data_IF_560547713145
#
_entry.id   IF_560547713145
#
_cell.length_a   1.000
_cell.length_b   1.000
_cell.length_c   1.000
_cell.angle_alpha   90.00
_cell.angle_beta   90.00
_cell.angle_gamma   90.00
#
_symmetry.space_group_name_H-M   'P 1'
#
loop_
_entity.id
_entity.type
_entity.pdbx_description
1 polymer ?
#
# COMPACT_ATOMS: atom_id res chain seq x y z
N UNK A 1 20.15 -40.37 25.01
CA UNK A 1 19.09 -40.33 24.72
C UNK A 1 18.49 -38.55 25.78
N UNK A 2 18.33 -37.61 24.93
CA UNK A 2 17.95 -36.53 25.47
C UNK A 2 16.88 -36.44 26.48
N UNK A 3 17.16 -35.66 27.61
CA UNK A 3 16.37 -35.97 28.62
C UNK A 3 15.61 -34.26 28.79
N UNK A 4 14.48 -34.65 28.70
CA UNK A 4 13.15 -33.79 29.05
C UNK A 4 12.48 -33.82 30.31
N UNK A 5 12.89 -34.56 31.14
CA UNK A 5 11.72 -34.74 32.57
C UNK A 5 11.93 -33.98 33.32
N UNK A 6 12.84 -32.53 33.13
CA UNK A 6 12.94 -31.44 34.21
C UNK A 6 11.21 -30.51 34.21
N UNK A 7 10.61 -30.85 33.02
CA UNK A 7 9.23 -30.57 33.03
C UNK A 7 8.13 -31.11 32.70
N UNK A 8 8.83 -32.48 33.40
CA UNK A 8 7.43 -33.59 33.50
C UNK A 8 6.54 -33.09 34.87
N UNK A 9 6.81 -32.03 35.64
CA UNK A 9 6.05 -31.75 36.71
C UNK A 9 5.85 -30.09 36.63
N UNK A 10 4.70 -29.72 36.03
CA UNK A 10 4.01 -27.81 35.21
C UNK A 10 2.60 -28.03 35.84
N UNK A 11 2.24 -27.53 37.01
CA UNK A 11 0.66 -27.19 37.80
C UNK A 11 0.76 -25.77 36.63
N UNK A 12 -0.26 -25.81 36.00
CA UNK A 12 -1.33 -24.81 35.32
C UNK A 12 -2.85 -24.37 36.04
N UNK A 13 -2.33 -23.49 36.91
CA UNK A 13 -4.09 -23.06 38.00
C UNK A 13 -5.19 -22.84 37.03
N UNK A 14 -5.28 -22.85 35.46
CA UNK A 14 -5.92 -22.14 34.74
C UNK A 14 -6.32 -23.35 33.20
N UNK A 15 -5.48 -24.75 33.73
CA UNK A 15 -5.66 -25.96 32.75
C UNK A 15 -6.65 -26.32 31.92
N UNK A 16 -7.60 -25.96 30.91
CA UNK A 16 -8.81 -26.03 30.23
C UNK A 16 -9.07 -27.60 29.70
N UNK A 17 -7.69 -28.28 29.66
CA UNK A 17 -8.05 -30.30 29.75
C UNK A 17 -8.52 -30.76 30.85
N UNK A 18 -8.05 -29.87 31.98
CA UNK A 18 -8.23 -30.95 33.24
C UNK A 18 -9.57 -29.97 34.21
N UNK A 19 -10.40 -30.30 32.83
CA UNK A 19 -12.25 -30.09 33.54
C UNK A 19 -12.90 -31.34 33.75
N UNK A 20 -13.87 -30.53 34.48
CA UNK A 20 -15.53 -31.81 34.68
C UNK A 20 -16.45 -31.17 34.47
N UNK A 21 -17.17 -31.96 33.73
CA UNK A 21 -18.47 -31.42 33.26
C UNK A 21 -19.65 -31.13 34.13
N UNK A 22 -19.50 -31.08 35.68
CA UNK A 22 -20.53 -30.91 36.99
C UNK A 22 -19.58 -29.89 37.65
N UNK A 23 -18.52 -29.14 37.26
CA UNK A 23 -17.57 -28.45 37.67
C UNK A 23 -17.08 -27.14 36.97
N UNK A 24 -18.17 -25.63 38.08
CA UNK A 24 -17.77 -24.85 37.46
C UNK A 24 -16.25 -23.95 36.90
N UNK A 25 -15.71 -24.15 35.88
CA UNK A 25 -14.06 -24.29 35.75
C UNK A 25 -14.07 -22.65 36.02
N UNK A 26 -14.28 -21.66 35.98
CA UNK A 26 -13.93 -20.32 35.94
C UNK A 26 -13.80 -20.28 37.68
N UNK A 27 -14.68 -20.77 38.27
CA UNK A 27 -14.72 -20.85 40.25
C UNK A 27 -13.49 -21.80 40.32
N UNK A 28 -13.44 -23.09 39.72
CA UNK A 28 -12.63 -23.77 39.80
C UNK A 28 -10.71 -23.48 39.41
N UNK A 29 -10.81 -22.91 38.41
CA UNK A 29 -9.21 -22.07 37.98
C UNK A 29 -8.77 -21.09 39.01
N UNK A 30 -9.75 -20.20 39.98
CA UNK A 30 -9.46 -19.32 40.86
C UNK A 30 -9.30 -20.39 41.87
N UNK A 31 -9.95 -21.10 42.62
CA UNK A 31 -10.05 -21.86 43.57
C UNK A 31 -8.84 -22.51 43.53
N UNK A 32 -7.98 -23.25 42.54
CA UNK A 32 -6.42 -23.66 42.18
C UNK A 32 -5.39 -22.41 42.66
N UNK A 33 -5.87 -21.30 41.82
CA UNK A 33 -4.99 -20.13 42.03
C UNK A 33 -4.69 -20.24 43.33
N UNK A 34 -5.81 -19.60 44.26
CA UNK A 34 -5.37 -19.47 45.63
C UNK A 34 -5.01 -21.02 46.66
N UNK A 35 -5.25 -22.08 46.09
CA UNK A 35 -4.94 -23.30 46.32
C UNK A 35 -2.59 -23.37 46.32
N UNK A 36 -2.55 -22.78 45.27
CA UNK A 36 -1.39 -22.64 44.57
C UNK A 36 -0.71 -21.82 45.78
N UNK A 37 -1.42 -20.42 45.81
CA UNK A 37 -0.62 -19.14 46.58
C UNK A 37 -0.72 -19.78 47.85
N UNK A 38 -1.39 -20.30 48.10
CA UNK A 38 -1.86 -20.75 49.81
C UNK A 38 -0.63 -21.85 50.36
N UNK A 39 -0.53 -22.39 49.44
CA UNK A 39 0.85 -23.68 49.34
C UNK A 39 2.36 -23.27 49.71
N UNK A 40 2.12 -22.53 48.37
CA UNK A 40 4.03 -21.47 48.46
C UNK A 40 3.64 -20.87 49.66
N UNK A 41 2.97 -20.23 50.26
CA UNK A 41 3.04 -18.81 50.99
C UNK A 41 3.05 -19.60 52.65
N UNK A 42 2.56 -20.72 52.78
CA UNK A 42 2.80 -21.95 53.89
C UNK A 42 4.54 -22.58 53.73
N UNK A 43 4.45 -22.46 52.60
CA UNK A 43 6.24 -23.02 52.40
C UNK A 43 7.34 -22.08 52.30
N UNK A 44 7.13 -20.80 52.41
CA UNK A 44 7.64 -20.03 52.42
C UNK A 44 7.69 -19.49 54.21
N UNK A 45 7.19 -19.69 54.84
CA UNK A 45 6.50 -19.78 56.12
C UNK A 45 7.63 -20.63 57.10
N UNK A 46 7.61 -21.97 56.43
CA UNK A 46 8.23 -23.05 57.07
C UNK A 46 9.58 -22.53 56.65
N UNK A 47 10.12 -22.03 55.53
CA UNK A 47 11.39 -22.26 55.06
C UNK A 47 12.16 -21.12 56.43
N UNK A 48 11.64 -19.87 56.56
CA UNK A 48 12.14 -18.98 57.55
C UNK A 48 11.89 -19.27 58.64
N UNK A 49 11.06 -19.87 59.24
CA UNK A 49 10.89 -20.78 60.51
C UNK A 49 12.54 -21.67 60.54
N UNK A 50 12.16 -22.41 59.67
CA UNK A 50 13.78 -23.41 59.73
C UNK A 50 15.01 -22.58 59.81
N UNK A 51 14.71 -21.48 59.03
CA UNK A 51 16.07 -20.56 58.57
C UNK A 51 16.66 -19.84 60.22
N UNK A 52 16.00 -18.90 60.60
CA UNK A 52 15.73 -18.91 61.99
C UNK A 52 15.99 -19.23 63.18
N UNK A 53 15.15 -20.80 63.25
CA UNK A 53 15.57 -21.93 64.18
C UNK A 53 17.28 -22.37 64.16
N UNK A 54 17.73 -22.37 62.95
CA UNK A 54 19.14 -22.75 62.30
C UNK A 54 19.77 -21.62 63.21
N UNK A 55 19.62 -20.47 62.16
CA UNK A 55 20.71 -19.18 62.90
C UNK A 55 20.85 -19.27 64.75
N UNK A 56 19.55 -18.96 65.26
CA UNK A 56 19.74 -18.94 66.76
C UNK A 56 20.37 -20.34 67.26
N UNK A 57 19.85 -21.05 67.50
CA UNK A 57 20.60 -22.46 67.31
C UNK A 57 22.17 -22.28 67.29
N UNK A 58 22.55 -21.91 66.48
CA UNK A 58 24.22 -21.83 65.60
C UNK A 58 24.64 -20.57 66.84
N UNK A 59 24.22 -19.48 66.66
CA UNK A 59 24.55 -18.68 67.75
C UNK A 59 24.68 -19.09 69.47
N UNK A 60 23.38 -19.49 69.52
CA UNK A 60 23.34 -20.32 71.20
C UNK A 60 24.63 -21.21 71.32
N UNK A 61 25.02 -21.94 70.18
CA UNK A 61 25.76 -22.92 70.05
C UNK A 61 27.56 -22.18 70.27
N UNK A 62 27.57 -21.19 69.70
CA UNK A 62 28.82 -20.77 69.66
C UNK A 62 28.91 -19.90 70.84
N UNK A 63 28.07 -19.46 71.11
CA UNK A 63 28.00 -19.02 72.88
C UNK A 63 28.63 -19.71 74.22
N UNK A 64 27.70 -20.82 74.13
CA UNK A 64 27.96 -21.87 74.83
C UNK A 64 29.43 -22.90 74.94
N UNK A 65 30.21 -22.72 73.30
CA UNK A 65 31.35 -23.23 73.47
C UNK A 65 32.10 -22.16 73.75
N UNK A 66 31.88 -20.80 73.58
CA UNK A 66 32.61 -19.92 74.11
C UNK A 66 32.99 -19.85 75.53
N UNK A 67 31.59 -19.90 76.24
CA UNK A 67 31.52 -20.09 77.85
C UNK A 67 32.68 -21.38 78.49
N UNK A 68 31.98 -22.68 77.62
CA UNK A 68 32.77 -23.75 78.04
C UNK A 68 34.74 -23.63 77.99
N UNK A 69 35.08 -23.14 76.81
CA UNK A 69 36.27 -22.60 76.63
C UNK A 69 37.13 -21.78 77.57
N UNK A 70 36.20 -20.45 77.80
CA UNK A 70 36.26 -19.74 78.80
C UNK A 70 36.76 -20.30 80.64
N UNK A 71 35.43 -20.67 81.07
CA UNK A 71 35.51 -21.88 82.00
C UNK A 71 36.84 -22.71 82.29
N UNK A 72 37.25 -23.85 81.30
CA UNK A 72 38.29 -24.60 80.94
C UNK A 72 39.49 -23.80 81.06
N UNK A 73 39.68 -22.11 80.79
CA UNK A 73 40.91 -21.92 81.08
C UNK A 73 41.05 -21.24 82.51
N UNK A 74 39.89 -21.26 83.39
CA UNK A 74 39.69 -20.52 84.77
C UNK A 74 40.09 -21.46 85.72
N UNK A 75 40.18 -22.83 85.53
CA UNK A 75 40.95 -23.25 86.60
C UNK A 75 40.35 -23.86 87.97
N UNK A 76 39.41 -23.53 88.16
CA UNK A 76 38.64 -23.50 89.79
C UNK A 76 38.28 -24.88 89.96
N UNK A 77 38.17 -25.44 91.08
CA UNK A 77 37.67 -26.97 91.56
C UNK A 77 36.21 -26.56 91.46
N UNK A 78 35.52 -25.59 92.13
CA UNK A 78 33.72 -25.18 91.90
C UNK A 78 33.23 -25.03 90.70
N UNK A 79 34.20 -24.65 89.25
CA UNK A 79 33.61 -24.86 88.24
C UNK A 79 33.42 -26.22 87.21
N UNK A 80 33.87 -27.13 88.08
CA UNK A 80 33.60 -28.46 87.30
C UNK A 80 32.32 -28.83 86.90
N UNK A 81 31.35 -28.48 88.20
CA UNK A 81 29.94 -28.76 87.77
C UNK A 81 28.98 -28.07 86.78
N UNK A 82 29.73 -26.23 86.74
CA UNK A 82 28.97 -25.54 85.64
C UNK A 82 29.83 -26.06 83.95
N UNK A 83 30.81 -26.38 84.53
CA UNK A 83 31.62 -26.65 82.69
C UNK A 83 30.73 -28.02 82.55
N UNK A 84 30.72 -29.07 82.67
CA UNK A 84 29.37 -30.38 83.00
C UNK A 84 27.99 -29.90 82.76
N UNK A 85 27.47 -28.76 83.28
CA UNK A 85 26.31 -28.50 82.64
C UNK A 85 26.22 -27.44 81.28
N UNK A 86 27.07 -26.71 80.94
CA UNK A 86 27.27 -26.02 79.99
C UNK A 86 27.75 -27.00 78.63
N UNK A 87 28.87 -28.09 78.96
CA UNK A 87 28.75 -29.13 78.52
C UNK A 87 27.93 -29.96 77.72
N UNK A 88 26.73 -30.26 78.49
CA UNK A 88 25.65 -30.59 78.42
C UNK A 88 24.73 -29.83 77.60
N UNK A 89 24.83 -28.82 77.82
CA UNK A 89 23.91 -27.70 77.15
C UNK A 89 24.40 -27.44 75.90
N UNK A 90 25.56 -27.44 75.36
CA UNK A 90 26.41 -27.54 73.95
C UNK A 90 25.64 -28.76 73.28
N UNK A 91 25.77 -29.64 74.05
CA UNK A 91 25.68 -31.15 73.49
C UNK A 91 24.30 -31.44 73.12
N UNK A 92 23.05 -30.80 73.77
CA UNK A 92 21.94 -30.63 73.65
C UNK A 92 21.44 -29.28 72.15
N UNK A 93 22.19 -28.20 72.35
CA UNK A 93 21.71 -27.20 70.64
C UNK A 93 22.61 -27.78 69.79
N UNK A 94 23.56 -28.47 69.71
CA UNK A 94 24.31 -29.57 69.04
C UNK A 94 23.08 -30.53 68.24
N UNK A 95 22.45 -30.90 68.99
CA UNK A 95 21.40 -31.81 68.69
C UNK A 95 20.19 -31.23 67.68
N UNK A 96 20.23 -30.03 68.75
CA UNK A 96 19.20 -29.02 67.74
C UNK A 96 19.63 -28.30 66.59
N UNK A 97 20.89 -27.88 66.28
CA UNK A 97 21.32 -27.64 65.38
C UNK A 97 21.45 -28.44 63.84
N UNK A 98 21.50 -30.38 64.20
CA UNK A 98 21.64 -31.36 63.49
C UNK A 98 20.09 -31.18 63.27
N UNK A 99 18.71 -31.61 64.00
CA UNK A 99 17.65 -31.24 63.41
C UNK A 99 16.88 -30.09 63.04
N UNK A 100 17.53 -28.97 63.04
CA UNK A 100 17.10 -27.89 62.04
C UNK A 100 17.70 -28.09 60.46
N UNK A 101 18.90 -28.77 60.78
CA UNK A 101 20.14 -29.43 59.12
C UNK A 101 19.24 -30.40 58.91
N UNK A 102 18.62 -31.62 59.22
CA UNK A 102 17.80 -32.06 58.66
C UNK A 102 15.82 -31.80 57.97
N UNK A 103 15.44 -30.90 58.76
CA UNK A 103 14.48 -30.05 58.54
C UNK A 103 14.79 -29.18 57.18
N UNK A 104 15.73 -28.36 57.53
CA UNK A 104 16.35 -28.01 55.91
C UNK A 104 16.62 -28.73 54.80
N UNK A 105 17.24 -29.86 54.77
CA UNK A 105 17.65 -30.60 54.06
C UNK A 105 15.79 -31.10 53.17
N UNK A 106 14.92 -31.32 54.49
CA UNK A 106 13.88 -31.92 53.58
C UNK A 106 12.93 -31.16 52.99
N UNK A 107 13.39 -28.85 53.51
CA UNK A 107 12.86 -28.60 53.03
C UNK A 107 13.06 -28.23 51.27
N UNK A 108 14.91 -28.42 51.03
CA UNK A 108 15.47 -28.52 49.67
C UNK A 108 15.05 -29.66 48.94
N UNK A 109 14.31 -30.86 49.20
CA UNK A 109 13.83 -32.20 48.77
C UNK A 109 12.09 -31.33 48.01
N UNK A 110 11.36 -30.62 49.04
CA UNK A 110 10.01 -30.45 48.85
C UNK A 110 10.57 -28.83 47.79
N UNK A 111 11.21 -28.10 47.40
CA UNK A 111 11.79 -27.41 46.69
C UNK A 111 12.01 -28.03 45.29
N UNK A 112 12.61 -29.24 45.21
CA UNK A 112 12.91 -30.11 43.90
C UNK A 112 11.74 -30.77 43.61
N UNK A 113 11.16 -30.74 44.06
CA UNK A 113 9.65 -31.98 43.99
C UNK A 113 8.73 -30.76 43.93
N UNK A 114 8.89 -29.42 43.70
CA UNK A 114 7.77 -28.06 43.67
C UNK A 114 7.29 -28.42 42.49
N UNK A 115 5.88 -28.15 41.73
CA UNK A 115 5.31 -28.61 40.62
C UNK A 115 6.27 -26.71 39.93
N UNK A 116 6.62 -26.84 38.74
CA UNK A 116 6.42 -25.62 37.67
C UNK A 116 5.38 -24.78 37.72
N UNK A 117 5.83 -23.47 37.81
CA UNK A 117 4.18 -23.04 37.54
C UNK A 117 5.12 -21.53 36.60
N UNK A 118 4.00 -20.22 36.61
CA UNK A 118 4.18 -18.76 36.05
C UNK A 118 5.45 -18.30 37.03
N UNK A 119 5.59 -18.50 38.52
CA UNK A 119 6.56 -17.78 39.05
C UNK A 119 7.70 -18.33 39.64
N UNK A 120 7.83 -20.16 39.00
CA UNK A 120 8.74 -20.49 39.09
C UNK A 120 9.62 -20.96 38.10
N UNK A 121 8.89 -20.91 36.87
CA UNK A 121 9.23 -21.12 35.24
C UNK A 121 10.55 -20.19 34.93
N UNK A 122 10.29 -18.75 35.37
CA UNK A 122 10.48 -17.81 34.54
C UNK A 122 10.50 -16.36 35.15
N UNK A 123 11.07 -15.38 35.05
CA UNK A 123 11.13 -14.14 35.63
C UNK A 123 10.90 -13.41 34.28
N UNK A 124 9.88 -12.39 34.83
CA UNK A 124 10.07 -11.27 33.69
C UNK A 124 11.78 -10.27 33.60
N UNK A 125 12.20 -10.75 31.95
CA UNK A 125 13.18 -10.74 31.42
C UNK A 125 13.24 -9.28 30.88
N UNK A 126 12.36 -9.53 30.34
CA UNK A 126 12.07 -8.01 29.47
C UNK A 126 10.59 -7.26 28.84
N UNK A 127 10.08 -6.22 29.53
CA UNK A 127 9.21 -5.76 28.75
C UNK A 127 9.12 -4.52 28.07
N UNK A 128 8.78 -4.48 26.99
CA UNK A 128 8.49 -3.40 25.95
C UNK A 128 7.08 -3.21 25.89
N UNK A 129 6.19 -2.10 25.78
CA UNK A 129 5.09 -1.54 25.02
C UNK A 129 5.22 -0.91 23.79
N UNK A 130 4.90 -0.72 22.89
CA UNK A 130 4.84 0.03 21.58
C UNK A 130 3.53 0.58 21.47
N UNK A 131 3.06 1.72 21.54
CA UNK A 131 1.84 2.24 20.83
C UNK A 131 1.95 2.77 19.65
N UNK A 132 1.80 2.59 18.29
CA UNK A 132 1.42 3.04 17.11
C UNK A 132 0.65 4.44 17.41
N UNK A 133 0.92 5.22 18.13
CA UNK A 133 0.35 6.99 17.77
C UNK A 133 1.11 7.46 16.57
N UNK A 134 0.33 7.50 15.68
CA UNK A 134 0.74 8.30 14.45
C UNK A 134 0.88 9.47 14.73
N UNK A 135 1.63 10.78 14.41
CA UNK A 135 1.71 12.08 14.61
C UNK A 135 1.06 12.55 13.28
N UNK A 136 0.21 13.37 13.83
CA UNK A 136 -0.72 14.38 13.11
C UNK A 136 -0.05 14.16 11.54
N UNK A 137 -0.57 13.82 10.91
CA UNK A 137 -0.13 14.53 9.60
C UNK A 137 0.11 15.83 9.31
N UNK A 138 1.51 16.46 9.13
CA UNK A 138 1.25 17.47 8.86
C UNK A 138 0.26 18.16 7.80
N UNK A 139 0.32 19.12 7.02
CA UNK A 139 -0.89 19.82 6.29
C UNK A 139 -0.48 19.28 4.53
N UNK A 140 -1.78 19.53 3.85
CA UNK A 140 -1.98 19.24 2.37
C UNK A 140 -0.24 19.06 1.76
N UNK A 141 -0.41 17.92 1.14
CA UNK A 141 0.55 17.87 0.17
C UNK A 141 0.82 18.79 -0.97
N UNK A 142 1.99 19.25 -1.38
CA UNK A 142 1.88 20.09 -2.46
C UNK A 142 1.56 19.79 -4.06
N UNK A 143 1.09 20.42 -4.64
CA UNK A 143 0.50 20.07 -5.90
C UNK A 143 2.00 19.17 -6.45
N UNK A 144 3.18 19.63 -6.70
CA UNK A 144 3.98 19.06 -7.18
C UNK A 144 4.55 18.03 -6.68
N UNK A 145 4.36 17.68 -5.31
CA UNK A 145 4.40 16.49 -4.63
C UNK A 145 3.31 15.42 -5.02
N UNK A 146 2.08 15.78 -5.11
CA UNK A 146 1.09 14.66 -5.64
C UNK A 146 1.66 14.32 -6.81
N UNK A 147 2.13 15.35 -8.02
CA UNK A 147 2.50 14.63 -9.69
C UNK A 147 3.55 13.81 -9.58
N UNK A 148 4.74 14.16 -8.43
CA UNK A 148 5.41 13.19 -8.20
C UNK A 148 5.22 11.99 -8.09
N UNK A 149 3.84 11.62 -7.14
CA UNK A 149 3.69 10.61 -6.03
C UNK A 149 2.90 9.94 -7.40
N UNK A 150 1.91 10.31 -7.98
CA UNK A 150 1.04 10.09 -9.11
C UNK A 150 2.23 9.35 -10.46
N UNK A 151 3.38 9.97 -10.63
CA UNK A 151 3.87 9.28 -11.69
C UNK A 151 5.09 8.12 -11.16
N UNK A 152 5.40 8.00 -9.88
CA UNK A 152 5.91 6.93 -9.78
C UNK A 152 5.19 5.78 -9.45
N UNK A 153 3.72 6.06 -9.15
CA UNK A 153 3.00 5.48 -8.11
C UNK A 153 2.21 4.72 -9.43
N UNK A 154 2.02 5.30 -10.40
CA UNK A 154 1.53 4.74 -11.80
C UNK A 154 2.37 3.72 -12.27
N UNK A 155 3.54 4.19 -12.57
CA UNK A 155 4.82 3.43 -13.47
C UNK A 155 4.76 2.28 -12.22
N UNK A 156 5.14 2.54 -11.03
CA UNK A 156 5.13 0.93 -10.42
C UNK A 156 4.42 0.46 -10.23
N UNK A 157 2.92 0.74 -10.30
CA UNK A 157 1.86 0.13 -9.97
C UNK A 157 0.62 -0.55 -11.39
N UNK A 158 1.31 0.46 -12.34
CA UNK A 158 0.30 0.18 -13.71
C UNK A 158 -0.33 -1.07 -13.75
N UNK A 159 0.56 -2.27 -14.04
CA UNK A 159 -0.11 -3.75 -14.53
C UNK A 159 -1.02 -4.04 -13.39
N UNK A 160 -1.18 -3.53 -11.62
CA UNK A 160 -2.12 -4.27 -11.15
C UNK A 160 -3.50 -3.22 -10.99
N UNK A 161 -3.45 -1.40 -11.54
CA UNK A 161 -4.37 -0.97 -12.04
C UNK A 161 -5.03 -1.88 -12.55
N UNK A 162 -4.49 -1.60 -13.51
CA UNK A 162 -5.36 -2.51 -15.52
C UNK A 162 -5.84 -3.58 -14.50
N UNK A 163 -5.45 -4.47 -14.01
CA UNK A 163 -6.11 -5.92 -13.47
C UNK A 163 -7.08 -5.82 -13.06
N UNK A 164 -7.13 -4.40 -11.80
CA UNK A 164 -8.36 -4.29 -11.43
C UNK A 164 -9.27 -3.01 -12.03
N UNK A 165 -9.42 -2.65 -13.13
CA UNK A 165 -9.96 -2.10 -13.81
C UNK A 165 -10.71 -3.04 -14.90
N UNK A 166 -10.12 -4.42 -15.03
CA UNK A 166 -10.69 -5.46 -16.12
C UNK A 166 -11.49 -6.45 -15.05
N UNK A 167 -11.88 -6.18 -13.53
CA UNK A 167 -12.32 -6.98 -12.52
C UNK A 167 -14.06 -6.61 -13.00
N UNK A 168 -15.01 -7.25 -12.73
CA UNK A 168 -16.43 -6.76 -12.53
C UNK A 168 -17.41 -7.60 -11.28
N UNK A 169 -16.73 -8.78 -10.79
CA UNK A 169 -17.42 -9.03 -10.00
C UNK A 169 -17.18 -8.44 -8.73
N UNK A 170 -18.16 -8.30 -7.51
CA UNK A 170 -17.72 -7.65 -6.57
C UNK A 170 -17.03 -8.27 -5.48
N UNK A 171 -17.05 -9.88 -5.53
CA UNK A 171 -16.05 -10.32 -4.40
C UNK A 171 -14.30 -10.72 -5.47
N UNK A 172 -14.36 -10.61 -6.44
CA UNK A 172 -12.91 -10.63 -7.21
C UNK A 172 -12.31 -9.17 -6.85
N UNK A 173 -13.29 -7.76 -7.02
CA UNK A 173 -12.82 -6.52 -6.77
C UNK A 173 -12.14 -6.16 -5.45
N UNK A 174 -13.46 -6.48 -4.98
CA UNK A 174 -13.26 -6.35 -3.17
C UNK A 174 -11.61 -7.68 -2.35
N UNK A 175 -11.54 -8.65 -3.23
CA UNK A 175 -10.24 -9.61 -2.65
C UNK A 175 -9.35 -9.27 -3.17
N UNK A 176 -9.06 -8.51 -4.55
CA UNK A 176 -8.09 -7.60 -4.91
C UNK A 176 -7.42 -6.65 -4.43
N UNK A 177 -8.09 -5.69 -4.11
CA UNK A 177 -7.89 -4.72 -3.10
C UNK A 177 -7.70 -5.06 -1.55
N UNK A 178 -8.42 -6.31 -0.90
CA UNK A 178 -7.54 -6.67 0.14
C UNK A 178 -6.28 -6.57 0.06
N UNK A 179 -6.17 -7.91 -1.26
CA UNK A 179 -4.22 -7.80 -1.48
C UNK A 179 -3.83 -7.51 -1.62
N UNK A 180 -4.13 -5.97 -2.27
CA UNK A 180 -3.42 -5.19 -2.64
C UNK A 180 -4.31 -3.90 -1.97
N UNK A 181 -3.84 -3.05 -1.09
CA UNK A 181 -4.69 -2.40 -0.32
C UNK A 181 -4.11 -0.83 -0.93
N UNK A 182 -3.19 -0.47 -1.63
CA UNK A 182 -2.46 0.35 -1.77
C UNK A 182 -2.92 0.82 -3.44
N UNK A 183 -3.43 0.01 -3.67
CA UNK A 183 -3.80 1.27 -5.21
C UNK A 183 -5.49 1.62 -4.67
N UNK A 184 -5.96 1.14 -3.03
CA UNK A 184 -7.04 1.98 -2.87
C UNK A 184 -6.35 3.43 -2.92
N UNK A 185 -6.40 4.42 -3.85
CA UNK A 185 -6.44 5.62 -3.62
C UNK A 185 -6.44 6.48 -4.89
N UNK A 186 -6.77 7.78 -5.07
CA UNK A 186 -6.75 8.83 -5.92
C UNK A 186 -6.28 8.68 -7.27
N UNK A 187 -4.84 8.09 -7.49
CA UNK A 187 -3.88 8.22 -8.41
C UNK A 187 -4.37 6.84 -9.01
N UNK A 188 -4.99 5.91 -8.39
CA UNK A 188 -5.98 4.67 -9.04
C UNK A 188 -7.10 5.16 -10.41
N UNK A 189 -7.88 6.03 -9.23
CA UNK A 189 -8.79 6.33 -10.03
C UNK A 189 -8.58 7.36 -11.21
N UNK A 190 -7.37 8.34 -11.17
CA UNK A 190 -7.11 9.68 -12.21
C UNK A 190 -6.90 8.32 -13.24
N UNK A 191 -6.03 7.67 -12.73
CA UNK A 191 -5.10 6.54 -14.00
C UNK A 191 -6.39 5.82 -14.80
N UNK A 192 -7.25 5.24 -13.98
CA UNK A 192 -8.23 4.57 -15.00
C UNK A 192 -9.19 5.50 -15.83
N UNK A 193 -9.48 6.79 -15.21
CA UNK A 193 -9.97 7.80 -16.08
C UNK A 193 -9.26 7.96 -17.34
N UNK A 194 -8.58 8.34 -17.09
CA UNK A 194 -6.99 8.61 -18.44
C UNK A 194 -7.23 7.34 -19.45
N UNK A 195 -7.37 6.18 -18.82
CA UNK A 195 -6.79 4.75 -19.72
C UNK A 195 -8.34 4.76 -20.30
N UNK A 196 -9.51 4.43 -19.56
CA UNK A 196 -10.76 4.89 -20.39
C UNK A 196 -11.04 5.57 -21.67
N UNK A 197 -10.44 6.75 -21.46
CA UNK A 197 -10.19 7.64 -22.65
C UNK A 197 -9.21 7.29 -23.89
N UNK A 198 -8.29 6.82 -23.34
CA UNK A 198 -7.30 6.22 -24.29
C UNK A 198 -8.08 5.39 -25.24
N UNK A 199 -8.69 4.54 -24.08
CA UNK A 199 -9.10 3.16 -24.79
C UNK A 199 -10.62 3.34 -26.02
N UNK A 200 -11.14 4.32 -25.92
CA UNK A 200 -12.12 5.15 -26.40
C UNK A 200 -11.40 5.66 -27.54
N UNK A 201 -10.31 6.32 -27.36
CA UNK A 201 -9.50 6.90 -28.54
C UNK A 201 -9.00 5.67 -29.59
N UNK A 202 -8.95 4.24 -29.20
CA UNK A 202 -8.74 3.11 -29.89
C UNK A 202 -9.42 2.92 -29.94
N UNK A 203 -10.40 2.66 -29.84
CA UNK A 203 -11.91 2.47 -30.60
C UNK A 203 -11.90 0.90 -29.72
N UNK A 204 -11.89 1.20 -28.45
CA UNK A 204 -11.86 -0.23 -27.94
C UNK A 204 -12.95 -0.07 -26.89
N UNK A 205 -14.66 -0.07 -27.21
CA UNK A 205 -15.50 0.01 -26.72
C UNK A 205 -15.57 -0.81 -25.00
N UNK A 206 -15.92 -2.62 -25.62
CA UNK A 206 -15.85 -2.77 -24.72
C UNK A 206 -15.08 -2.44 -23.90
N UNK A 207 -14.20 -2.38 -23.50
CA UNK A 207 -12.84 -2.41 -22.34
C UNK A 207 -13.20 -0.89 -21.90
N UNK A 208 -13.28 -0.38 -22.44
CA UNK A 208 -13.59 1.03 -21.65
C UNK A 208 -14.86 0.99 -20.91
N UNK A 209 -15.96 0.51 -21.20
CA UNK A 209 -16.45 0.37 -20.52
C UNK A 209 -16.76 -0.99 -19.16
N UNK A 210 -16.06 -1.75 -19.12
CA UNK A 210 -15.57 -3.08 -17.92
C UNK A 210 -14.79 -1.42 -17.21
N UNK A 211 -13.81 -0.94 -17.79
CA UNK A 211 -12.92 -0.18 -17.06
C UNK A 211 -13.47 1.27 -16.49
N UNK A 212 -14.63 1.43 -16.98
CA UNK A 212 -15.41 2.63 -16.49
C UNK A 212 -16.42 2.20 -15.38
N UNK A 213 -16.60 1.11 -15.41
CA UNK A 213 -17.01 0.40 -14.20
C UNK A 213 -16.75 0.59 -12.91
N UNK A 214 -15.25 -0.38 -12.96
CA UNK A 214 -14.32 -0.09 -12.00
C UNK A 214 -13.47 1.01 -11.68
N UNK A 215 -14.04 2.39 -12.41
CA UNK A 215 -13.37 3.66 -12.42
C UNK A 215 -14.36 4.35 -11.37
N UNK A 216 -16.05 3.82 -11.50
CA UNK A 216 -16.78 4.42 -10.75
C UNK A 216 -16.95 3.77 -9.07
N UNK A 217 -16.33 2.67 -9.04
CA UNK A 217 -16.27 0.99 -7.97
C UNK A 217 -15.00 2.09 -6.80
N UNK A 218 -14.10 3.02 -7.65
CA UNK A 218 -12.87 3.44 -7.15
C UNK A 218 -13.33 4.55 -6.45
N UNK A 219 -13.74 5.59 -7.09
CA UNK A 219 -14.32 6.96 -6.76
C UNK A 219 -15.23 6.42 -5.94
N UNK A 220 -16.69 6.07 -5.98
CA UNK A 220 -17.67 5.77 -4.96
C UNK A 220 -17.07 5.15 -3.15
N UNK A 221 -15.88 4.09 -3.77
CA UNK A 221 -14.89 4.43 -2.35
C UNK A 221 -14.36 5.43 -1.57
N UNK A 222 -13.91 6.54 -2.60
CA UNK A 222 -12.89 7.53 -2.24
C UNK A 222 -14.33 8.69 -1.89
N UNK A 223 -15.01 8.90 -2.67
CA UNK A 223 -16.30 9.50 -1.75
C UNK A 223 -16.54 9.17 -0.35
N UNK A 224 -17.49 7.84 -0.45
CA UNK A 224 -17.37 6.80 0.88
C UNK A 224 -16.72 7.41 1.60
N UNK A 225 -15.32 7.29 1.90
CA UNK A 225 -14.23 7.68 2.81
C UNK A 225 -14.29 8.85 2.87
N UNK A 226 -14.37 10.09 2.36
CA UNK A 226 -14.37 11.94 2.64
C UNK A 226 -15.48 11.97 3.69
N UNK A 227 -16.77 11.37 2.97
CA UNK A 227 -17.62 11.31 3.83
C UNK A 227 -17.88 10.75 5.09
N UNK A 228 -16.81 9.73 5.40
CA UNK A 228 -16.89 8.89 6.73
C UNK A 228 -15.81 9.93 7.43
N UNK A 229 -14.87 10.77 6.77
CA UNK A 229 -13.56 11.16 7.45
C UNK A 229 -12.41 10.03 7.70
N UNK A 230 -12.48 8.55 7.17
CA UNK A 230 -11.33 8.03 6.92
C UNK A 230 -10.49 7.92 6.19
N UNK A 231 -9.54 6.86 6.16
CA UNK A 231 -8.53 6.82 5.10
C UNK A 231 -9.14 5.72 4.36
N UNK A 232 -9.41 5.62 2.94
CA UNK A 232 -10.21 4.95 1.95
C UNK A 232 -9.65 3.57 2.19
N UNK A 233 -8.64 3.45 2.48
CA UNK A 233 -8.15 1.96 2.79
C UNK A 233 -8.15 0.74 3.73
N UNK A 234 -8.87 1.64 4.70
CA UNK A 234 -9.65 1.48 5.78
C UNK A 234 -11.37 0.73 5.73
N UNK A 235 -11.62 1.55 5.15
CA UNK A 235 -13.33 1.48 4.64
C UNK A 235 -14.00 1.02 3.34
N UNK A 236 -12.47 0.68 2.89
CA UNK A 236 -13.23 -0.02 0.86
C UNK A 236 -14.05 -1.07 1.04
N UNK A 237 -13.75 -2.30 2.41
CA UNK A 237 -14.78 -3.05 2.28
C UNK A 237 -16.14 -2.77 2.42
N UNK A 238 -16.40 -1.72 3.50
CA UNK A 238 -17.63 -1.31 3.58
C UNK A 238 -18.45 -0.65 2.29
N UNK A 239 -17.77 -0.40 1.58
CA UNK A 239 -18.61 0.02 0.22
C UNK A 239 -18.92 -1.31 -0.76
N UNK A 240 -18.16 -2.55 -0.61
CA UNK A 240 -18.53 -3.68 -1.53
C UNK A 240 -19.63 -4.26 -0.30
N UNK A 241 -19.67 -4.35 1.15
CA UNK A 241 -20.94 -4.63 1.91
C UNK A 241 -21.94 -4.00 1.22
N UNK A 242 -22.19 -2.37 1.53
CA UNK A 242 -23.23 -1.64 1.30
C UNK A 242 -23.86 -1.82 -0.53
N UNK A 243 -22.90 -2.06 -1.28
CA UNK A 243 -23.40 -2.17 -2.54
C UNK A 243 -23.93 -3.51 -2.59
N UNK A 244 -23.42 -4.79 -2.18
CA UNK A 244 -24.20 -6.18 -2.38
C UNK A 244 -25.39 -5.91 -1.27
N UNK A 245 -25.55 -5.25 -0.24
CA UNK A 245 -27.00 -5.25 0.26
C UNK A 245 -27.90 -4.11 -0.24
N UNK A 246 -27.72 -3.20 -1.29
CA UNK A 246 -28.23 -2.02 -1.27
C UNK A 246 -29.25 -2.06 -2.22
N UNK A 247 -30.66 -1.45 -1.72
CA UNK A 247 -31.76 -1.35 -2.02
C UNK A 247 -31.79 -0.66 -4.15
N UNK A 248 -32.89 -0.99 -4.95
CA UNK A 248 -32.90 -0.74 -6.06
C UNK A 248 -32.14 0.50 -6.31
N UNK A 249 -33.07 1.63 -5.66
CA UNK A 249 -32.63 3.39 -6.10
C UNK A 249 -31.29 3.31 -5.50
N UNK A 250 -30.23 2.55 -4.45
CA UNK A 250 -28.85 2.98 -4.83
C UNK A 250 -28.06 2.35 -6.17
N UNK A 251 -28.52 1.01 -6.46
CA UNK A 251 -28.14 0.60 -7.47
C UNK A 251 -28.17 0.99 -9.09
N UNK A 252 -29.69 2.24 -8.80
CA UNK A 252 -30.19 2.76 -9.63
C UNK A 252 -29.09 4.41 -10.09
N UNK A 253 -28.99 5.09 -9.15
CA UNK A 253 -28.11 6.14 -8.97
C UNK A 253 -26.57 5.66 -9.10
N UNK A 254 -26.11 4.53 -9.20
CA UNK A 254 -24.71 4.01 -9.28
C UNK A 254 -24.47 3.86 -10.88
N UNK A 255 -25.74 3.18 -11.63
CA UNK A 255 -25.87 3.19 -12.83
C UNK A 255 -25.66 4.22 -13.66
N UNK A 256 -26.34 5.31 -13.05
CA UNK A 256 -26.61 6.35 -13.30
C UNK A 256 -25.52 7.31 -13.67
N UNK A 257 -24.51 7.00 -12.72
CA UNK A 257 -23.45 7.98 -12.59
C UNK A 257 -22.66 7.29 -13.76
N UNK A 258 -22.74 6.00 -14.00
CA UNK A 258 -21.42 4.93 -14.22
C UNK A 258 -21.89 5.56 -15.93
N UNK A 259 -23.37 5.43 -15.94
CA UNK A 259 -23.70 6.30 -17.77
C UNK A 259 -23.07 7.63 -18.04
N UNK A 260 -23.20 8.20 -17.03
CA UNK A 260 -23.41 9.93 -17.39
C UNK A 260 -21.74 9.68 -17.18
N UNK A 261 -20.76 9.34 -16.46
CA UNK A 261 -19.31 8.90 -16.96
C UNK A 261 -18.90 8.30 -17.83
N UNK A 262 -19.61 7.38 -18.60
CA UNK A 262 -19.18 6.99 -20.08
C UNK A 262 -19.51 8.12 -21.29
N UNK A 263 -20.47 8.57 -20.80
CA UNK A 263 -20.43 9.84 -21.95
C UNK A 263 -20.22 11.16 -21.68
N UNK A 264 -19.36 11.37 -20.80
CA UNK A 264 -18.01 11.95 -20.46
C UNK A 264 -16.77 11.58 -21.41
N UNK A 265 -16.47 10.40 -20.87
CA UNK A 265 -15.23 9.66 -21.50
C UNK A 265 -15.46 9.74 -22.95
N UNK A 266 -16.67 9.04 -23.94
CA UNK A 266 -16.71 9.45 -25.47
C UNK A 266 -16.54 11.01 -25.50
N UNK A 267 -16.94 12.03 -25.05
CA UNK A 267 -16.93 13.51 -25.06
C UNK A 267 -15.49 13.77 -25.42
N UNK A 268 -14.87 13.44 -23.73
CA UNK A 268 -13.66 13.98 -24.21
C UNK A 268 -12.30 13.44 -24.59
N UNK A 269 -13.13 11.74 -25.54
CA UNK A 269 -12.16 11.11 -26.68
C UNK A 269 -12.38 11.39 -27.80
N UNK A 270 -13.78 12.01 -28.20
CA UNK A 270 -13.76 13.12 -29.36
C UNK A 270 -13.24 14.55 -29.64
N UNK A 271 -13.77 15.00 -28.45
CA UNK A 271 -12.52 16.35 -28.45
C UNK A 271 -10.98 16.08 -28.37
N UNK A 272 -10.10 15.12 -28.37
CA UNK A 272 -8.97 14.50 -28.48
C UNK A 272 -8.89 14.21 -29.96
N UNK A 273 -9.57 13.58 -30.63
CA UNK A 273 -9.49 13.41 -32.23
C UNK A 273 -9.95 14.60 -32.46
N UNK A 274 -10.77 15.20 -32.02
CA UNK A 274 -10.85 16.41 -32.94
C UNK A 274 -9.73 17.78 -32.67
N UNK A 275 -8.98 17.96 -31.92
CA UNK A 275 -7.77 18.58 -31.64
C UNK A 275 -6.61 18.02 -32.31
N UNK A 276 -6.59 16.09 -32.88
CA UNK A 276 -5.74 15.84 -33.49
C UNK A 276 -6.23 16.12 -35.70
N UNK A 277 -7.26 15.91 -35.15
CA UNK A 277 -7.56 16.21 -36.74
C UNK A 277 -7.04 17.49 -37.26
N UNK A 278 -7.51 18.67 -36.48
CA UNK A 278 -7.27 20.24 -36.75
C UNK A 278 -5.68 20.42 -36.57
N UNK A 279 -4.96 19.89 -35.70
CA UNK A 279 -3.55 19.79 -35.71
C UNK A 279 -2.94 19.18 -37.04
N UNK A 280 -3.55 18.45 -37.93
CA UNK A 280 -2.97 17.69 -38.50
C UNK A 280 -3.76 18.61 -39.94
N UNK A 281 -4.37 18.82 -39.80
CA UNK A 281 -5.13 20.22 -40.47
C UNK A 281 -4.59 21.74 -40.93
N UNK A 282 -4.11 22.05 -39.67
CA UNK A 282 -3.11 23.08 -39.73
C UNK A 282 -1.58 23.10 -39.76
N UNK A 283 -1.35 21.61 -39.98
CA UNK A 283 0.05 21.30 -40.60
C UNK A 283 -0.16 21.48 -41.96
N UNK A 284 -0.88 20.52 -42.67
CA UNK A 284 -1.51 20.22 -44.36
C UNK A 284 -1.51 21.98 -44.87
N UNK A 285 -2.34 22.65 -44.13
CA UNK A 285 -2.64 24.35 -44.26
C UNK A 285 -1.12 24.80 -44.48
N UNK A 286 -0.20 24.38 -43.46
CA UNK A 286 1.41 24.85 -43.43
C UNK A 286 2.07 24.78 -44.56
N UNK A 287 1.90 23.38 -44.71
CA UNK A 287 2.58 22.75 -46.04
C UNK A 287 1.88 23.31 -47.82
N UNK A 288 0.92 23.78 -47.84
CA UNK A 288 0.11 24.56 -48.85
C UNK A 288 0.08 25.97 -48.92
N UNK A 289 1.18 26.52 -48.16
CA UNK A 289 1.06 27.87 -48.10
C UNK A 289 1.79 28.11 -49.24
N UNK A 290 1.46 28.95 -50.04
CA UNK A 290 2.36 29.92 -51.37
C UNK A 290 3.58 30.17 -50.85
N UNK A 291 4.56 31.03 -51.76
CA UNK A 291 6.03 31.27 -51.74
C UNK A 291 5.82 32.76 -50.68
N UNK A 292 4.65 33.38 -50.39
CA UNK A 292 4.16 34.61 -49.74
C UNK A 292 3.67 34.14 -48.39
N UNK A 293 3.47 33.19 -47.87
CA UNK A 293 2.96 32.67 -46.76
C UNK A 293 1.39 32.72 -46.85
N UNK A 294 0.79 33.02 -47.82
CA UNK A 294 -1.26 32.59 -48.31
C UNK A 294 -1.43 31.35 -48.59
N UNK A 295 -2.39 31.06 -48.55
CA UNK A 295 -3.45 30.05 -48.78
C UNK A 295 -3.66 29.68 -49.95
N UNK A 296 -3.10 29.25 -51.22
CA UNK A 296 -3.64 29.09 -52.70
C UNK A 296 -5.85 29.14 -52.50
N UNK A 297 -6.07 28.31 -52.07
CA UNK A 297 -7.43 28.06 -51.74
C UNK A 297 -7.88 28.87 -51.05
N UNK A 298 -7.63 29.39 -50.16
CA UNK A 298 -8.45 30.96 -49.18
C UNK A 298 -8.25 31.92 -50.44
N UNK A 299 -6.95 32.15 -50.64
CA UNK A 299 -6.92 33.45 -51.85
C UNK A 299 -8.08 32.88 -52.51
N UNK A 300 -8.32 32.14 -53.58
CA UNK A 300 -8.82 31.99 -54.97
C UNK A 300 -10.87 32.34 -54.16
N UNK A 301 -10.97 31.64 -53.24
CA UNK A 301 -12.47 31.93 -53.03
C UNK A 301 -12.79 33.21 -52.39
N UNK A 302 -11.21 33.90 -51.88
CA UNK A 302 -11.86 35.48 -51.86
C UNK A 302 -11.74 36.20 -52.73
N UNK A 303 -11.27 36.11 -54.31
CA UNK A 303 -11.30 36.70 -55.30
C UNK A 303 -12.54 36.98 -55.80
N UNK A 304 -12.88 38.09 -56.54
CA UNK A 304 -14.19 38.38 -57.21
C UNK A 304 -14.41 37.79 -58.53
N UNK A 305 -15.64 37.05 -58.42
CA UNK A 305 -16.17 36.02 -59.46
C UNK A 305 -15.55 36.16 -61.02
N UNK A 306 -15.46 37.51 -61.23
CA UNK A 306 -14.72 37.63 -62.46
C UNK A 306 -13.29 36.80 -62.62
N UNK A 307 -12.58 37.41 -61.18
CA UNK A 307 -10.84 36.25 -61.74
C UNK A 307 -10.74 35.21 -61.71
N UNK A 308 -12.36 34.53 -60.69
CA UNK A 308 -12.18 32.94 -60.34
C UNK A 308 -12.04 32.45 -61.12
N UNK A 309 -13.32 32.74 -62.42
CA UNK A 309 -13.70 32.36 -64.05
C UNK A 309 -12.53 32.24 -65.02
N UNK A 310 -11.75 33.72 -64.84
CA UNK A 310 -10.36 33.79 -65.58
C UNK A 310 -9.26 32.51 -64.98
N UNK A 311 -9.22 31.99 -63.72
CA UNK A 311 -8.79 31.00 -63.34
C UNK A 311 -9.01 29.26 -63.65
N UNK A 312 -10.26 29.47 -63.52
CA UNK A 312 -11.11 27.99 -64.08
C UNK A 312 -10.95 27.76 -65.79
N UNK A 313 -11.06 29.17 -66.39
CA UNK A 313 -10.81 28.70 -67.71
C UNK A 313 -9.16 28.83 -67.99
N UNK A 314 -8.54 28.86 -67.47
CA UNK A 314 -6.70 29.14 -67.22
C UNK A 314 -6.75 29.94 -68.64
N UNK A 315 -7.28 31.12 -68.72
CA UNK A 315 -7.74 32.20 -69.72
C UNK A 315 -6.62 33.77 -69.69
N UNK A 316 -5.26 34.01 -70.07
CA UNK A 316 -4.89 34.68 -69.13
C UNK A 316 -4.65 36.25 -70.27
N UNK A 317 -5.66 36.47 -71.32
CA UNK A 317 -5.97 37.30 -71.98
C UNK A 317 -7.66 37.87 -71.32
N UNK A 318 -8.20 37.12 -70.44
CA UNK A 318 -9.32 37.13 -69.59
C UNK A 318 -9.02 37.99 -68.69
N UNK A 319 -8.25 37.41 -67.60
CA UNK A 319 -7.32 37.57 -66.56
C UNK A 319 -6.86 39.15 -66.72
N UNK A 320 -6.16 39.86 -68.03
CA UNK A 320 -5.85 40.84 -68.24
C UNK A 320 -6.68 42.19 -68.77
N UNK A 321 -8.31 41.80 -69.64
CA UNK A 321 -9.23 42.22 -69.37
C UNK A 321 -9.79 42.54 -68.21
N UNK A 322 -9.83 41.68 -67.42
CA UNK A 322 -10.59 41.35 -65.91
C UNK A 322 -9.89 42.82 -65.30
N UNK A 323 -8.70 43.06 -65.09
CA UNK A 323 -7.71 43.57 -63.97
C UNK A 323 -8.19 44.62 -64.76
N UNK A 324 -7.81 44.93 -66.27
CA UNK A 324 -8.08 46.16 -66.84
C UNK A 324 -9.00 47.25 -67.31
N UNK A 325 -10.42 46.53 -66.21
CA UNK A 325 -11.79 47.03 -65.79
C UNK A 325 -12.00 47.58 -64.32
N UNK A 326 -10.81 47.05 -63.83
CA UNK A 326 -10.52 47.20 -62.41
C UNK A 326 -9.79 48.65 -61.75
N UNK A 327 -10.64 49.15 -60.82
CA UNK A 327 -9.76 50.27 -60.11
C UNK A 327 -8.39 49.44 -59.92
N UNK A 328 -7.06 50.57 -60.64
CA UNK A 328 -5.78 50.20 -60.10
C UNK A 328 -4.98 49.34 -58.67
N UNK A 329 -5.87 50.03 -58.12
CA UNK A 329 -5.17 49.69 -56.46
C UNK A 329 -5.68 48.32 -56.10
N UNK A 330 -7.08 48.27 -56.60
CA UNK A 330 -7.48 46.80 -56.16
C UNK A 330 -6.98 46.04 -56.92
N UNK A 331 -6.87 46.06 -58.24
CA UNK A 331 -6.27 44.77 -58.86
C UNK A 331 -5.10 44.57 -58.38
N UNK A 332 -4.13 45.23 -58.48
CA UNK A 332 -2.70 45.26 -57.74
C UNK A 332 -2.71 44.68 -56.37
N UNK A 333 -4.00 44.66 -55.52
CA UNK A 333 -4.18 43.92 -54.04
C UNK A 333 -4.03 42.46 -54.60
N UNK A 334 -5.14 42.72 -55.50
CA UNK A 334 -5.78 40.84 -55.51
C UNK A 334 -4.66 39.83 -56.41
N UNK A 335 -3.80 40.80 -57.43
CA UNK A 335 -2.70 40.37 -57.95
C UNK A 335 -1.49 39.96 -57.13
N UNK A 336 -1.15 40.87 -56.16
CA UNK A 336 -0.01 40.62 -55.44
C UNK A 336 -0.51 39.40 -54.54
N UNK A 337 -1.29 39.02 -53.66
CA UNK A 337 -2.25 38.01 -53.10
C UNK A 337 -2.32 36.56 -54.28
N UNK A 338 -2.79 36.43 -55.76
CA UNK A 338 -2.10 35.38 -56.46
C UNK A 338 -1.19 34.82 -56.19
N UNK A 339 0.04 35.92 -56.59
CA UNK A 339 1.32 35.70 -56.46
C UNK A 339 2.16 34.97 -55.37
N UNK A 340 1.75 35.45 -54.08
CA UNK A 340 2.37 35.11 -52.54
C UNK A 340 1.66 34.18 -52.33
N UNK A 341 0.37 33.58 -53.05
CA UNK A 341 -0.28 32.30 -52.63
C UNK A 341 0.43 31.64 -53.66
N UNK A 342 1.24 32.00 -54.90
CA UNK A 342 1.04 30.93 -55.95
C UNK A 342 0.41 30.55 -56.48
N UNK A 343 -0.92 30.90 -57.12
CA UNK A 343 -1.58 30.69 -57.83
C UNK A 343 -1.78 31.47 -59.18
N UNK A 344 -0.69 32.50 -59.20
CA UNK A 344 0.26 33.08 -60.32
C UNK A 344 1.48 33.24 -60.12
N UNK A 345 2.55 32.84 -60.79
CA UNK A 345 3.86 33.05 -61.42
C UNK A 345 3.80 34.08 -62.61
N UNK A 346 4.82 35.28 -61.81
CA UNK A 346 4.84 36.52 -62.62
C UNK A 346 6.15 35.47 -63.62
N UNK A 347 5.74 35.75 -65.19
CA UNK A 347 6.60 35.25 -66.14
C UNK A 347 7.07 33.85 -66.53
N UNK A 348 6.19 33.09 -66.55
CA UNK A 348 6.58 31.31 -66.70
C UNK A 348 7.32 31.31 -68.06
N UNK A 349 8.10 32.49 -69.11
CA UNK A 349 8.36 32.48 -70.45
C UNK A 349 10.12 32.60 -70.06
N UNK A 350 10.58 32.05 -68.98
CA UNK A 350 12.20 32.13 -69.11
C UNK A 350 12.45 31.68 -68.07
N UNK A 351 12.12 30.26 -67.65
CA UNK A 351 12.21 29.16 -66.73
C UNK A 351 12.41 27.99 -67.59
N UNK A 352 12.21 27.90 -69.01
CA UNK A 352 12.14 26.91 -69.58
C UNK A 352 13.42 26.54 -70.20
N UNK A 353 14.47 27.14 -69.42
CA UNK A 353 15.89 26.71 -69.83
C UNK A 353 17.20 26.92 -68.11
N UNK A 354 17.49 25.56 -67.99
CA UNK A 354 18.16 25.40 -67.25
C UNK A 354 17.43 25.50 -65.89
N UNK A 355 17.57 23.77 -64.65
CA UNK A 355 18.51 22.63 -64.40
C UNK A 355 18.25 21.51 -64.96
N UNK A 356 18.19 20.91 -65.49
CA UNK A 356 18.45 19.03 -65.67
C UNK A 356 19.36 19.04 -64.58
N UNK A 357 18.93 18.20 -63.40
CA UNK A 357 20.46 17.51 -62.88
C UNK A 357 20.63 17.67 -61.18
N UNK A 358 19.60 17.11 -60.73
CA UNK A 358 20.30 16.19 -59.36
C UNK A 358 19.09 15.55 -59.09
N UNK A 359 19.70 14.03 -59.70
CA UNK A 359 19.00 12.55 -59.13
C UNK A 359 19.53 12.57 -57.98
N UNK A 360 18.19 12.72 -56.96
CA UNK A 360 18.00 11.68 -55.17
C UNK A 360 17.24 10.48 -55.88
N UNK A 361 17.08 9.56 -55.88
CA UNK A 361 16.09 8.72 -56.29
C UNK A 361 14.95 8.46 -55.03
N UNK A 362 13.91 8.35 -55.54
CA UNK A 362 12.91 7.85 -54.01
C UNK A 362 13.19 6.31 -53.24
N UNK A 363 13.41 6.18 -52.50
CA UNK A 363 13.51 4.74 -51.90
C UNK A 363 11.97 4.89 -51.02
N UNK A 364 11.20 4.40 -51.34
CA UNK A 364 10.03 3.64 -50.38
C UNK A 364 10.64 3.03 -49.55
N UNK A 365 10.31 3.01 -48.13
CA UNK A 365 9.98 2.21 -47.48
C UNK A 365 8.43 2.35 -46.91
N UNK A 366 7.69 1.12 -47.37
CA UNK A 366 6.67 0.80 -47.47
C UNK A 366 6.62 0.10 -45.79
N UNK A 367 5.20 0.63 -45.41
CA UNK A 367 5.09 0.03 -44.05
C UNK A 367 4.53 -1.79 -44.26
N UNK A 368 5.50 -2.29 -43.01
CA UNK A 368 5.38 -3.66 -42.59
C UNK A 368 3.91 -3.64 -42.71
N UNK A 369 3.45 -4.52 -43.31
CA UNK A 369 2.18 -5.39 -43.01
C UNK A 369 2.25 -6.83 -42.22
N UNK A 370 2.26 -7.25 -41.20
CA UNK A 370 2.12 -8.06 -40.24
C UNK A 370 1.17 -8.97 -41.12
N UNK A 371 1.05 -9.88 -41.79
CA UNK A 371 -0.14 -11.14 -41.66
C UNK A 371 0.72 -12.16 -41.60
N UNK A 372 0.12 -13.06 -40.84
CA UNK A 372 0.83 -14.59 -40.52
C UNK A 372 1.12 -15.35 -42.02
N UNK A 373 1.70 -16.27 -41.90
CA UNK A 373 1.74 -17.01 -42.76
C UNK A 373 1.60 -18.47 -41.60
N UNK A 374 0.58 -19.20 -41.88
CA UNK A 374 0.96 -20.64 -41.56
C UNK A 374 1.77 -21.28 -42.96
N UNK A 375 2.61 -21.97 -42.00
CA UNK A 375 3.37 -22.55 -42.79
C UNK A 375 2.58 -24.27 -43.47
N UNK A 376 2.54 -24.11 -44.67
CA UNK A 376 2.84 -25.46 -45.26
C UNK A 376 3.39 -25.49 -46.54
N UNK A 377 4.84 -26.58 -46.65
CA UNK A 377 5.51 -26.40 -48.15
C UNK A 377 5.90 -28.18 -48.23
N UNK A 378 4.95 -28.67 -48.58
CA UNK A 378 5.25 -30.41 -49.27
C UNK A 378 6.15 -30.45 -49.94
N UNK A 379 6.73 -31.76 -50.09
CA UNK A 379 6.22 -33.14 -50.04
C UNK A 379 6.77 -33.86 -49.15
#
# INVERSE_FOLDING_TARGET
MVDYSIWDHIEVSDDEDETHPNIDTPSLFRWRHQARVERMEQFQKEKEEVDKGCRDCKRKLAECQKKVKELELSGLENSKSELQRLQAEAQQLKKEERSWEEKAESLRKKEKNMPWNVDTLSKDGFSKSVFNVKPEKPGEETEEQKEKKHKTFVEKYEKQIKHFGMLRRWDDSQKYLSDNPHLVCEETANYLVIWCIDLEVEEKHALMEQVAHQTIVMQFILELAKSLKVDPRACFRQFFTKIKTADQQYMEGFNEELESFKERVRGRAKARIERAIKEYEEEEQKKRLGPGGLDPVEVYESLPSELQKCFDVKDVQMLQDAISKMDPAEAKHHMQRCIDSGLWVPNARVAEGAEKGEKTEGVYEELKKESCEEGQGRP
#
